data_IF_255212167179
#
_entry.id   IF_255212167179
#
_cell.length_a   1.000
_cell.length_b   1.000
_cell.length_c   1.000
_cell.angle_alpha   90.00
_cell.angle_beta   90.00
_cell.angle_gamma   90.00
#
_symmetry.space_group_name_H-M   'P 1'
#
loop_
_entity.id
_entity.type
_entity.pdbx_description
1 polymer ?
#
# COMPACT_ATOMS: atom_id res chain seq x y z
N UNK A 1 -9.89 18.91 24.46
CA UNK A 1 -10.93 17.89 25.04
C UNK A 1 -10.67 18.18 26.51
N UNK A 2 -12.26 18.25 26.95
CA UNK A 2 -12.28 18.42 27.85
C UNK A 2 -11.91 17.44 29.27
N UNK A 3 -11.78 17.35 30.93
CA UNK A 3 -11.05 15.93 31.75
C UNK A 3 -12.24 15.13 31.88
N UNK A 4 -13.65 15.35 31.18
CA UNK A 4 -14.65 14.47 31.44
C UNK A 4 -14.56 13.55 29.85
N UNK A 5 -14.07 13.80 28.70
CA UNK A 5 -13.96 13.17 27.71
C UNK A 5 -12.26 12.32 27.78
N UNK A 6 -11.78 13.07 28.36
CA UNK A 6 -10.72 12.06 28.63
C UNK A 6 -10.59 10.85 30.05
N UNK A 7 -11.29 11.24 30.80
CA UNK A 7 -11.62 10.12 31.69
C UNK A 7 -12.64 9.19 31.25
N UNK A 8 -13.47 9.33 30.53
CA UNK A 8 -14.33 8.66 29.65
C UNK A 8 -13.54 7.76 28.61
N UNK A 9 -12.46 8.17 28.19
CA UNK A 9 -11.80 7.54 27.30
C UNK A 9 -10.80 6.43 27.84
N UNK A 10 -10.76 6.73 29.01
CA UNK A 10 -9.36 5.95 29.81
C UNK A 10 -9.91 4.52 30.37
N UNK A 11 -11.33 4.79 30.69
CA UNK A 11 -12.31 3.98 31.42
C UNK A 11 -12.72 3.00 30.45
N UNK A 12 -12.56 3.26 28.84
CA UNK A 12 -13.05 2.95 27.10
C UNK A 12 -11.90 1.78 27.40
N UNK A 13 -10.13 2.42 27.63
CA UNK A 13 -9.10 2.00 27.06
C UNK A 13 -8.99 0.37 28.68
N UNK A 14 -9.53 1.03 29.40
CA UNK A 14 -9.11 -0.23 30.98
C UNK A 14 -10.11 -1.09 30.25
N UNK A 15 -11.29 -1.11 30.03
CA UNK A 15 -12.51 -1.92 29.80
C UNK A 15 -11.93 -3.00 28.46
N UNK A 16 -11.60 -2.26 27.19
CA UNK A 16 -11.02 -2.75 26.25
C UNK A 16 -9.77 -3.93 26.74
N UNK A 17 -8.96 -3.51 27.40
CA UNK A 17 -7.44 -3.96 27.89
C UNK A 17 -7.97 -5.44 28.66
N UNK A 18 -9.03 -4.89 29.46
CA UNK A 18 -9.15 -6.29 30.24
C UNK A 18 -10.22 -6.90 29.50
N UNK A 19 -10.85 -7.07 28.92
CA UNK A 19 -11.57 -7.50 27.75
C UNK A 19 -10.93 -8.72 26.96
N UNK A 20 -12.03 -9.97 27.52
CA UNK A 20 -11.84 -11.39 27.36
C UNK A 20 -12.79 -12.24 26.26
N UNK A 21 -13.33 -11.30 25.87
CA UNK A 21 -14.55 -11.93 25.07
C UNK A 21 -15.35 -10.39 24.16
N UNK A 22 -15.79 -10.94 23.13
CA UNK A 22 -16.75 -9.91 22.87
C UNK A 22 -18.19 -9.67 23.54
N UNK A 23 -18.44 -8.00 23.19
CA UNK A 23 -19.57 -7.73 24.12
C UNK A 23 -21.03 -8.54 23.92
N UNK A 24 -21.85 -8.53 24.95
CA UNK A 24 -22.89 -8.92 24.37
C UNK A 24 -23.63 -8.48 23.49
N UNK A 25 -23.58 -7.08 23.05
CA UNK A 25 -24.31 -6.62 22.25
C UNK A 25 -23.39 -6.78 20.58
N UNK A 26 -22.45 -7.24 20.63
CA UNK A 26 -21.63 -7.98 19.48
C UNK A 26 -22.50 -8.73 18.54
N UNK A 27 -22.76 -8.51 17.37
CA UNK A 27 -23.37 -9.35 16.50
C UNK A 27 -22.63 -10.81 16.37
N UNK A 28 -23.28 -12.18 16.47
CA UNK A 28 -22.68 -13.40 16.07
C UNK A 28 -22.62 -13.28 14.50
N UNK A 29 -21.05 -13.46 14.19
CA UNK A 29 -20.41 -13.43 12.82
C UNK A 29 -20.68 -14.72 12.47
N UNK A 30 -21.18 -15.23 11.31
CA UNK A 30 -20.89 -16.40 10.43
C UNK A 30 -18.95 -16.89 10.58
N UNK A 31 -18.84 -17.99 10.84
CA UNK A 31 -17.50 -18.63 10.23
C UNK A 31 -17.27 -18.21 9.26
N UNK A 32 -15.88 -17.44 9.02
CA UNK A 32 -15.81 -17.28 7.92
C UNK A 32 -14.96 -18.85 7.16
N UNK A 33 -14.93 -20.01 6.28
CA UNK A 33 -14.20 -20.92 5.82
C UNK A 33 -12.74 -20.53 5.93
N UNK A 34 -11.58 -21.14 6.40
CA UNK A 34 -10.81 -21.31 6.34
C UNK A 34 -9.85 -20.99 4.99
N UNK A 35 -10.13 -21.87 3.78
CA UNK A 35 -10.19 -22.21 2.64
C UNK A 35 -9.79 -20.67 1.63
N UNK A 36 -10.95 -19.73 2.41
CA UNK A 36 -10.54 -17.97 1.73
C UNK A 36 -9.11 -17.47 1.61
N UNK A 37 -8.36 -18.11 2.38
CA UNK A 37 -6.81 -17.63 2.80
C UNK A 37 -5.72 -18.53 2.07
N UNK A 38 -6.58 -20.01 1.58
CA UNK A 38 -5.04 -20.93 1.10
C UNK A 38 -5.65 -21.44 -0.47
N UNK A 39 -6.98 -21.19 -0.53
CA UNK A 39 -7.44 -21.37 -1.87
C UNK A 39 -6.98 -20.79 -3.01
N UNK A 40 -6.02 -21.12 -3.87
CA UNK A 40 -5.39 -20.70 -4.87
C UNK A 40 -6.13 -20.16 -5.96
N UNK A 41 -6.96 -20.37 -6.52
CA UNK A 41 -8.67 -20.47 -7.62
C UNK A 41 -8.96 -18.93 -6.88
N UNK A 42 -9.73 -18.99 -5.60
CA UNK A 42 -10.18 -17.69 -4.91
C UNK A 42 -9.09 -16.53 -4.46
N UNK A 43 -7.81 -16.97 -4.48
CA UNK A 43 -6.96 -15.84 -4.92
C UNK A 43 -6.81 -15.13 -6.10
N UNK A 44 -6.98 -16.01 -7.40
CA UNK A 44 -6.71 -15.93 -8.37
C UNK A 44 -8.32 -14.67 -8.71
N UNK A 45 -9.51 -15.02 -8.56
CA UNK A 45 -10.61 -14.59 -8.37
C UNK A 45 -10.36 -13.11 -7.94
N UNK A 46 -10.10 -12.74 -6.23
CA UNK A 46 -9.86 -11.63 -5.76
C UNK A 46 -8.80 -10.42 -6.52
N UNK A 47 -7.93 -11.60 -7.09
CA UNK A 47 -7.11 -10.76 -7.76
C UNK A 47 -7.32 -9.76 -9.01
N UNK A 48 -8.35 -10.62 -10.03
CA UNK A 48 -8.89 -9.95 -11.12
C UNK A 48 -10.56 -9.14 -10.89
N UNK A 49 -11.20 -9.39 -9.77
CA UNK A 49 -12.07 -9.16 -9.36
C UNK A 49 -12.19 -7.67 -8.46
N UNK A 50 -11.12 -7.79 -7.71
CA UNK A 50 -11.06 -6.28 -6.50
C UNK A 50 -10.01 -5.93 -6.19
N UNK A 51 -8.91 -6.77 -6.48
CA UNK A 51 -7.60 -6.12 -6.57
C UNK A 51 -7.06 -4.85 -7.72
N UNK A 52 -7.63 -5.48 -9.12
CA UNK A 52 -7.28 -4.95 -9.73
C UNK A 52 -8.20 -3.52 -10.44
N UNK A 53 -9.42 -3.61 -9.72
CA UNK A 53 -10.52 -2.90 -9.72
C UNK A 53 -10.87 -1.66 -8.47
N UNK A 54 -9.76 -1.88 -7.55
CA UNK A 54 -9.86 -1.22 -6.28
C UNK A 54 -9.22 -0.03 -6.22
N UNK A 55 -9.25 0.59 -5.26
CA UNK A 55 -8.17 1.11 -4.73
C UNK A 55 -7.57 0.85 -3.48
N UNK A 56 -6.08 0.84 -4.11
CA UNK A 56 -5.51 -0.06 -3.12
C UNK A 56 -4.10 0.82 -2.48
N UNK A 57 -4.17 0.94 -1.34
CA UNK A 57 -2.85 1.74 -0.27
C UNK A 57 -1.60 0.96 -0.67
N UNK A 58 -0.82 2.54 -1.71
CA UNK A 58 0.48 1.75 -2.18
C UNK A 58 1.88 2.22 -1.14
N UNK A 59 1.49 3.30 -0.67
CA UNK A 59 2.15 3.71 0.63
C UNK A 59 1.86 5.15 1.26
N UNK A 60 3.04 5.35 1.86
CA UNK A 60 3.24 7.12 2.70
C UNK A 60 3.70 7.97 1.90
N UNK A 61 3.52 9.29 1.45
CA UNK A 61 4.35 10.32 1.32
C UNK A 61 5.57 10.12 2.14
N UNK A 62 5.68 10.02 3.27
CA UNK A 62 7.03 10.03 3.65
C UNK A 62 8.15 9.01 3.57
N UNK A 63 7.89 7.98 2.81
CA UNK A 63 8.41 6.81 2.29
C UNK A 63 9.41 7.15 1.10
N UNK A 64 8.77 8.26 0.66
CA UNK A 64 9.18 9.12 -0.46
C UNK A 64 9.61 10.90 -0.36
N UNK A 65 10.33 11.13 0.59
CA UNK A 65 10.50 12.26 1.26
C UNK A 65 10.84 13.63 0.00
N UNK A 66 11.94 13.10 -0.85
CA UNK A 66 11.98 14.23 -1.41
C UNK A 66 11.96 14.05 -3.08
N UNK A 67 11.56 15.11 -3.88
CA UNK A 67 11.94 15.02 -5.29
C UNK A 67 13.05 13.87 -5.69
N UNK A 68 12.42 13.49 -6.77
CA UNK A 68 13.19 12.14 -7.44
C UNK A 68 13.34 10.87 -6.59
N UNK A 69 12.72 10.81 -5.13
CA UNK A 69 12.78 9.75 -4.05
C UNK A 69 11.76 8.79 -4.95
N UNK A 70 11.76 7.88 -5.54
CA UNK A 70 10.94 6.32 -5.56
C UNK A 70 10.44 5.27 -4.20
N UNK A 71 9.53 4.66 -4.61
CA UNK A 71 9.42 3.42 -3.86
C UNK A 71 9.01 2.31 -5.19
N UNK A 72 9.51 1.51 -4.97
CA UNK A 72 9.35 0.21 -5.76
C UNK A 72 7.77 -1.10 -5.00
N UNK A 73 6.87 -0.83 -5.82
CA UNK A 73 5.23 -1.27 -5.42
C UNK A 73 5.41 -3.19 -5.88
N UNK A 74 4.71 -3.72 -5.51
CA UNK A 74 4.98 -4.97 -6.44
C UNK A 74 3.75 -6.05 -6.19
N UNK A 75 3.04 -5.18 -4.74
CA UNK A 75 1.60 -6.43 -4.21
C UNK A 75 0.70 -6.77 -5.08
N UNK A 76 0.68 -6.60 -6.15
CA UNK A 76 -0.24 -7.17 -7.42
C UNK A 76 0.01 -8.03 -8.65
N UNK A 77 1.59 -8.28 -8.48
CA UNK A 77 2.40 -8.78 -9.39
C UNK A 77 2.42 -7.98 -10.64
N UNK A 78 2.15 -6.60 -10.67
CA UNK A 78 2.65 -6.30 -11.96
C UNK A 78 3.57 -4.79 -10.81
N UNK A 79 4.96 -4.54 -11.31
CA UNK A 79 5.63 -3.67 -10.65
C UNK A 79 5.54 -2.50 -10.72
N UNK A 80 5.36 -1.87 -9.83
CA UNK A 80 4.92 -0.58 -10.16
C UNK A 80 6.40 0.57 -9.15
N UNK A 81 6.37 1.46 -10.04
CA UNK A 81 7.80 2.67 -9.66
C UNK A 81 6.86 3.74 -9.42
N UNK A 82 6.87 4.08 -8.08
CA UNK A 82 5.90 5.48 -7.37
C UNK A 82 7.13 6.42 -7.05
N UNK A 83 6.82 7.46 -7.80
CA UNK A 83 7.95 8.96 -7.49
C UNK A 83 7.85 10.25 -7.57
N UNK A 84 8.71 10.87 -6.49
CA UNK A 84 7.60 12.01 -6.15
C UNK A 84 8.26 12.94 -6.98
N UNK A 85 7.70 13.08 -7.53
CA UNK A 85 7.54 14.41 -9.07
C UNK A 85 8.01 15.87 -8.50
N UNK A 86 7.41 16.02 -7.39
CA UNK A 86 7.65 17.33 -6.73
C UNK A 86 7.09 17.46 -5.23
N UNK A 87 7.09 18.63 -4.79
CA UNK A 87 6.37 18.70 -3.52
C UNK A 87 5.20 18.23 -2.92
N UNK A 88 4.24 18.70 -4.00
CA UNK A 88 2.80 18.48 -4.61
C UNK A 88 2.17 17.18 -5.25
N UNK A 89 3.04 16.56 -6.00
CA UNK A 89 3.29 15.69 -7.15
C UNK A 89 3.77 14.22 -6.73
N UNK A 90 2.65 13.09 -7.23
CA UNK A 90 3.66 12.18 -6.83
C UNK A 90 3.09 10.75 -8.55
N UNK A 91 3.74 10.36 -8.86
CA UNK A 91 3.78 9.89 -10.16
C UNK A 91 3.98 8.45 -10.34
N UNK A 92 3.49 7.75 -10.91
CA UNK A 92 3.68 5.84 -11.10
C UNK A 92 3.59 5.63 -12.23
N UNK A 93 4.63 4.35 -12.63
CA UNK A 93 5.11 3.79 -13.78
C UNK A 93 5.26 2.69 -13.45
N UNK A 94 4.71 1.77 -14.50
CA UNK A 94 5.46 0.38 -14.31
C UNK A 94 6.67 0.36 -14.51
N UNK A 95 7.09 -0.90 -13.89
CA UNK A 95 8.92 -0.97 -13.24
C UNK A 95 9.59 -1.60 -14.79
N UNK A 96 9.00 -1.35 -16.02
CA UNK A 96 9.81 -1.86 -17.40
C UNK A 96 9.54 -1.00 -18.32
N UNK A 97 10.98 -1.27 -18.95
CA UNK A 97 11.73 0.01 -19.85
C UNK A 97 10.85 -0.19 -21.16
N UNK A 98 10.54 0.41 -22.18
CA UNK A 98 9.89 0.25 -22.89
C UNK A 98 10.39 -0.26 -24.46
N UNK A 99 11.50 -0.25 -24.42
CA UNK A 99 12.27 -0.24 -25.43
C UNK A 99 13.22 -1.94 -25.28
N UNK A 100 13.09 -2.47 -24.15
CA UNK A 100 13.66 -3.92 -23.78
C UNK A 100 13.12 -4.95 -22.86
N UNK A 101 12.19 -4.45 -22.12
CA UNK A 101 11.04 -4.66 -20.98
C UNK A 101 12.20 -5.31 -19.89
N UNK A 102 12.99 -5.17 -19.77
CA UNK A 102 14.10 -4.61 -18.52
C UNK A 102 13.56 -3.92 -17.60
N UNK A 103 13.78 -4.18 -15.71
CA UNK A 103 13.60 -3.38 -15.02
C UNK A 103 14.40 -2.47 -15.13
N UNK A 104 13.63 -1.24 -14.67
CA UNK A 104 14.08 0.33 -14.68
C UNK A 104 14.96 0.31 -13.52
N UNK A 105 14.02 0.26 -12.21
CA UNK A 105 14.69 -0.01 -10.84
C UNK A 105 15.14 -1.24 -10.18
N UNK A 106 15.40 -1.78 -9.24
CA UNK A 106 15.67 -3.17 -8.75
C UNK A 106 15.80 -2.93 -7.25
N UNK A 107 16.15 -2.13 -6.97
CA UNK A 107 16.13 -1.38 -5.41
C UNK A 107 14.52 -1.43 -4.84
N UNK A 108 14.03 -1.88 -3.41
CA UNK A 108 12.65 -1.09 -3.02
C UNK A 108 12.36 0.22 -3.02
N UNK A 109 13.71 0.86 -2.74
CA UNK A 109 13.79 2.72 -2.64
C UNK A 109 14.68 2.87 -3.33
N UNK A 110 15.03 4.48 -3.35
CA UNK A 110 16.11 5.27 -4.31
C UNK A 110 15.59 6.77 -4.47
N UNK A 111 16.59 7.02 -5.45
CA UNK A 111 16.56 8.26 -6.05
C UNK A 111 17.01 8.21 -7.48
N UNK A 112 15.94 8.85 -8.13
CA UNK A 112 16.34 8.74 -9.78
C UNK A 112 16.61 10.28 -10.34
N UNK A 113 17.71 10.96 -9.09
CA UNK A 113 18.15 12.44 -9.68
C UNK A 113 19.06 12.58 -10.84
N UNK A 114 19.52 11.01 -11.38
CA UNK A 114 20.85 11.20 -12.64
C UNK A 114 19.99 9.45 -13.59
N UNK A 115 19.05 9.88 -13.53
CA UNK A 115 18.47 8.84 -15.27
C UNK A 115 18.43 9.57 -16.34
N UNK A 116 18.41 10.60 -16.16
CA UNK A 116 18.28 11.82 -17.89
C UNK A 116 18.90 11.51 -18.61
N UNK A 117 20.21 10.88 -18.53
CA UNK A 117 21.31 10.86 -19.63
C UNK A 117 20.31 9.76 -20.95
N UNK A 118 19.69 8.92 -20.61
CA UNK A 118 19.02 8.46 -21.87
C UNK A 118 17.96 9.47 -22.76
N UNK A 119 18.01 9.96 -23.02
CA UNK A 119 17.19 10.97 -23.22
C UNK A 119 17.64 11.68 -24.78
N UNK A 120 19.02 11.88 -24.49
CA UNK A 120 20.14 12.71 -25.21
C UNK A 120 20.51 12.28 -26.78
N UNK A 121 20.63 10.68 -26.82
CA UNK A 121 20.73 10.00 -27.94
C UNK A 121 19.58 10.13 -29.27
N UNK A 122 19.45 11.67 -29.52
CA UNK A 122 18.93 11.69 -30.60
C UNK A 122 19.87 12.89 -31.59
N UNK A 123 20.84 12.30 -32.59
CA UNK A 123 21.18 12.54 -33.65
C UNK A 123 20.86 11.75 -34.53
#
# INVERSE_FOLDING_TARGET
MDQVQIDKIKDLIEYERNRTSPPSTFPKLPDLPGKRYTDREFFELEKENLWKKTWLLAGHLDEIPETGCYKLWEKTGQPVIIVRKNKKEVTAFYNMCRHRGAAIVREDYGCLLYTSDAADDRD
#
